data_IF_603963777144
#
_entry.id   IF_603963777144
#
_cell.length_a   1.000
_cell.length_b   1.000
_cell.length_c   1.000
_cell.angle_alpha   90.00
_cell.angle_beta   90.00
_cell.angle_gamma   90.00
#
_symmetry.space_group_name_H-M   'P 1'
#
loop_
_entity.id
_entity.type
_entity.pdbx_description
1 polymer ?
#
# COMPACT_ATOMS: atom_id res chain seq x y z
N UNK A 1 47.76 -29.92 -8.95
CA UNK A 1 47.61 -28.63 -7.97
C UNK A 1 46.12 -27.77 -8.01
N UNK A 2 45.16 -28.01 -6.89
CA UNK A 2 44.12 -27.89 -6.72
C UNK A 2 44.70 -26.51 -6.49
N UNK A 3 43.65 -25.50 -6.61
CA UNK A 3 43.12 -23.73 -6.03
C UNK A 3 41.55 -23.68 -5.98
N UNK A 4 41.11 -23.93 -4.88
CA UNK A 4 39.90 -23.89 -4.73
C UNK A 4 39.35 -22.34 -4.91
N UNK A 5 37.76 -22.75 -6.03
CA UNK A 5 37.59 -21.14 -6.32
C UNK A 5 36.62 -21.05 -4.88
N UNK A 6 36.58 -19.86 -3.97
CA UNK A 6 36.12 -19.38 -2.77
C UNK A 6 34.75 -18.98 -3.28
N UNK A 7 33.59 -18.73 -2.57
CA UNK A 7 32.39 -18.20 -3.14
C UNK A 7 32.71 -16.84 -3.01
N UNK A 8 32.16 -16.08 -3.92
CA UNK A 8 32.18 -14.61 -4.17
C UNK A 8 30.69 -14.36 -3.54
N UNK A 9 31.23 -13.60 -2.21
CA UNK A 9 29.89 -12.86 -1.71
C UNK A 9 29.34 -11.71 -2.62
N UNK A 10 28.50 -11.91 -3.40
CA UNK A 10 27.74 -10.66 -3.83
C UNK A 10 27.24 -9.49 -3.00
N UNK A 11 28.50 -9.20 -3.21
CA UNK A 11 27.71 -7.49 -2.19
C UNK A 11 26.98 -6.79 -2.96
N UNK A 12 25.95 -7.16 -2.43
CA UNK A 12 24.47 -6.02 -2.34
C UNK A 12 25.07 -4.63 -2.97
N UNK A 13 24.58 -4.09 -4.24
CA UNK A 13 25.11 -2.36 -4.47
C UNK A 13 23.92 -1.85 -3.56
N UNK A 14 24.56 -0.84 -2.59
CA UNK A 14 23.52 0.20 -2.02
C UNK A 14 22.65 0.78 -2.74
N UNK A 15 21.88 1.41 -2.23
CA UNK A 15 20.69 2.17 -3.45
C UNK A 15 21.11 2.83 -3.28
N UNK A 16 21.97 3.59 -4.69
CA UNK A 16 21.23 5.20 -4.66
C UNK A 16 21.20 5.91 -4.05
N UNK A 17 21.68 6.69 -3.41
CA UNK A 17 20.86 7.72 -2.27
C UNK A 17 19.83 8.75 -3.17
N UNK A 18 19.34 8.71 -4.66
CA UNK A 18 18.96 9.30 -5.30
C UNK A 18 17.39 8.98 -5.57
N UNK A 19 16.72 7.88 -5.03
CA UNK A 19 15.47 6.89 -5.66
C UNK A 19 14.58 6.91 -4.26
N UNK A 20 13.77 7.96 -4.19
CA UNK A 20 12.95 7.33 -3.21
C UNK A 20 11.75 6.55 -3.93
N UNK A 21 11.34 5.83 -2.19
CA UNK A 21 9.88 5.28 -2.60
C UNK A 21 8.87 5.54 -1.73
N UNK A 22 7.80 5.88 -2.61
CA UNK A 22 6.42 6.60 -2.50
C UNK A 22 5.55 5.43 -2.88
N UNK A 23 4.57 5.43 -1.52
CA UNK A 23 3.74 5.07 -1.74
C UNK A 23 2.69 5.60 -2.82
N UNK A 24 1.83 4.70 -3.57
CA UNK A 24 0.69 5.14 -4.86
C UNK A 24 -0.87 5.05 -3.93
N UNK A 25 -1.10 6.30 -4.31
CA UNK A 25 -1.79 6.63 -3.58
C UNK A 25 -3.50 6.26 -3.37
N UNK A 26 -3.71 5.92 -4.74
CA UNK A 26 -4.72 5.72 -5.27
C UNK A 26 -5.43 3.81 -5.10
N UNK A 27 -4.72 3.21 -4.58
CA UNK A 27 -5.06 1.72 -4.08
C UNK A 27 -5.48 2.72 -2.25
N UNK A 28 -4.73 3.21 -1.90
CA UNK A 28 -5.37 3.40 -0.37
C UNK A 28 -6.69 4.97 0.02
N UNK A 29 -7.01 5.45 -0.87
CA UNK A 29 -7.42 6.58 -0.91
C UNK A 29 -9.01 6.15 -1.36
N UNK A 30 -8.71 5.29 -2.62
CA UNK A 30 -10.16 4.82 -3.37
C UNK A 30 -10.06 3.56 -3.53
N UNK A 31 -9.52 2.47 -3.18
CA UNK A 31 -9.29 0.91 -3.89
C UNK A 31 -9.75 0.78 -2.27
N UNK A 32 -10.29 1.23 -1.43
CA UNK A 32 -10.71 0.81 0.32
C UNK A 32 -12.76 0.58 -0.10
N UNK A 33 -12.95 -0.67 -0.08
CA UNK A 33 -14.28 -1.08 -0.27
C UNK A 33 -14.98 -1.17 0.92
N UNK A 34 -16.28 -0.65 1.57
CA UNK A 34 -16.81 -1.08 2.70
C UNK A 34 -17.40 -2.50 2.88
N UNK A 35 -16.77 -2.82 2.36
CA UNK A 35 -17.46 -4.38 2.21
C UNK A 35 -16.60 -5.57 3.56
N UNK A 36 -17.57 -6.02 4.68
CA UNK A 36 -16.52 -6.44 6.15
C UNK A 36 -16.11 -8.18 5.36
N UNK A 37 -17.07 -8.44 4.68
CA UNK A 37 -16.60 -10.31 4.07
C UNK A 37 -14.64 -9.87 3.19
N UNK A 38 -14.43 -8.61 2.79
CA UNK A 38 -12.57 -8.39 2.31
C UNK A 38 -12.23 -8.24 3.63
N UNK A 39 -12.51 -8.41 4.77
CA UNK A 39 -11.42 -8.03 6.01
C UNK A 39 -11.44 -9.07 6.60
N UNK A 40 -10.28 -9.64 6.37
CA UNK A 40 -9.96 -11.04 6.98
C UNK A 40 -8.65 -10.82 8.63
N UNK A 41 -9.22 -11.66 9.13
CA UNK A 41 -8.83 -11.60 10.14
C UNK A 41 -7.19 -12.05 10.29
N UNK A 42 -6.76 -13.30 9.42
CA UNK A 42 -5.22 -13.78 8.88
C UNK A 42 -5.12 -13.07 8.11
N UNK A 43 -4.75 -12.20 6.93
CA UNK A 43 -4.73 -11.71 5.69
C UNK A 43 -3.74 -13.15 4.99
N UNK A 44 -2.97 -13.39 5.32
CA UNK A 44 -1.87 -13.67 4.99
C UNK A 44 -2.51 -15.37 4.23
N UNK A 45 -3.31 -16.03 5.80
CA UNK A 45 -3.20 -17.73 5.57
C UNK A 45 -4.67 -17.01 4.23
N UNK A 46 -5.82 -16.46 4.35
CA UNK A 46 -6.65 -16.41 3.88
C UNK A 46 -6.41 -16.19 2.41
N UNK A 47 -5.41 -15.11 1.89
CA UNK A 47 -5.70 -14.61 0.44
C UNK A 47 -4.30 -15.89 0.43
N UNK A 48 -3.35 -16.29 1.05
CA UNK A 48 -2.88 -17.80 0.30
C UNK A 48 -4.06 -19.23 -0.20
N UNK A 49 -5.09 -19.61 0.58
CA UNK A 49 -5.66 -20.37 0.07
C UNK A 49 -6.93 -19.87 -0.92
N UNK A 50 -7.12 -18.42 -1.13
CA UNK A 50 -7.75 -18.41 -1.81
C UNK A 50 -7.03 -17.79 -3.32
N UNK A 51 -5.66 -17.58 -3.39
CA UNK A 51 -4.41 -17.85 -4.35
C UNK A 51 -4.84 -19.45 -5.28
N UNK A 52 -4.49 -20.31 -4.25
CA UNK A 52 -4.50 -21.44 -4.48
C UNK A 52 -5.79 -22.06 -5.22
N UNK A 53 -6.34 -21.73 -4.46
CA UNK A 53 -8.49 -21.50 -5.35
C UNK A 53 -8.95 -21.34 -6.41
N UNK A 54 -8.19 -20.21 -6.72
CA UNK A 54 -8.00 -19.62 -8.24
C UNK A 54 -7.47 -19.91 -8.83
N UNK A 55 -6.01 -20.49 -8.71
CA UNK A 55 -4.90 -20.75 -9.70
C UNK A 55 -5.57 -22.34 -9.77
N UNK A 56 -5.95 -23.07 -9.16
CA UNK A 56 -6.84 -24.53 -9.72
C UNK A 56 -7.64 -24.53 -10.53
N UNK A 57 -8.47 -23.17 -10.86
CA UNK A 57 -9.12 -23.57 -11.82
C UNK A 57 -8.48 -22.73 -13.34
N UNK A 58 -7.26 -23.10 -13.33
CA UNK A 58 -6.91 -22.67 -14.47
C UNK A 58 -6.58 -21.07 -15.20
N UNK A 59 -7.28 -20.34 -14.41
CA UNK A 59 -7.44 -18.80 -14.55
C UNK A 59 -6.62 -17.91 -14.49
N UNK A 60 -5.98 -17.76 -15.33
CA UNK A 60 -4.87 -16.52 -15.17
C UNK A 60 -5.57 -15.12 -14.64
N UNK A 61 -7.08 -15.05 -15.17
CA UNK A 61 -7.34 -13.81 -14.92
C UNK A 61 -9.03 -13.93 -14.54
N UNK A 62 -8.93 -13.71 -12.97
CA UNK A 62 -10.25 -13.95 -12.08
C UNK A 62 -11.37 -12.85 -13.06
N UNK A 63 -12.42 -13.80 -13.09
CA UNK A 63 -13.97 -12.90 -13.52
C UNK A 63 -14.87 -12.93 -12.46
N UNK A 64 -15.66 -12.13 -12.46
CA UNK A 64 -16.44 -11.91 -11.14
C UNK A 64 -17.23 -13.31 -10.47
N UNK A 65 -17.69 -13.83 -11.40
CA UNK A 65 -18.21 -15.38 -11.14
C UNK A 65 -17.15 -16.39 -10.35
N UNK A 66 -16.38 -16.08 -10.60
CA UNK A 66 -14.72 -17.08 -10.14
C UNK A 66 -14.57 -16.46 -8.59
N UNK A 67 -14.68 -14.78 -8.78
CA UNK A 67 -14.12 -14.20 -7.35
C UNK A 67 -15.73 -14.39 -6.24
N UNK A 68 -16.95 -14.41 -6.66
CA UNK A 68 -17.99 -14.37 -6.08
C UNK A 68 -17.61 -16.19 -5.40
N UNK A 69 -17.95 -17.21 -6.07
CA UNK A 69 -17.38 -18.31 -5.48
C UNK A 69 -16.33 -18.17 -4.38
N UNK A 70 -14.93 -17.74 -4.93
CA UNK A 70 -14.04 -17.70 -4.54
C UNK A 70 -14.35 -16.91 -2.78
N UNK A 71 -14.57 -15.94 -2.38
CA UNK A 71 -15.29 -15.08 -1.72
C UNK A 71 -16.44 -15.74 -0.97
N UNK A 72 -17.30 -15.97 -1.57
CA UNK A 72 -18.56 -16.12 -1.10
C UNK A 72 -19.49 -15.25 -0.88
N UNK A 73 -19.21 -14.58 -2.27
CA UNK A 73 -20.12 -12.80 -1.86
C UNK A 73 -21.01 -13.17 -3.71
N UNK A 74 -22.15 -11.72 -3.63
CA UNK A 74 -22.68 -11.94 -4.40
C UNK A 74 -22.23 -11.24 -5.42
N UNK A 75 -22.46 -11.72 -7.11
CA UNK A 75 -21.65 -11.07 -7.72
C UNK A 75 -21.49 -9.47 -8.15
N UNK A 76 -22.73 -8.97 -7.81
CA UNK A 76 -22.96 -7.18 -7.81
C UNK A 76 -21.57 -7.16 -7.10
N UNK A 77 -21.50 -7.67 -5.84
CA UNK A 77 -20.11 -7.38 -5.21
C UNK A 77 -18.81 -7.86 -5.61
N UNK A 78 -18.66 -9.18 -6.30
CA UNK A 78 -17.60 -9.16 -7.27
C UNK A 78 -16.98 -8.41 -8.23
N UNK A 79 -18.65 -7.93 -8.59
CA UNK A 79 -18.18 -7.06 -10.01
C UNK A 79 -17.72 -5.89 -9.73
N UNK A 80 -18.52 -5.06 -8.64
CA UNK A 80 -17.72 -3.92 -7.73
C UNK A 80 -16.47 -3.97 -7.28
N UNK A 81 -15.76 -4.85 -6.64
CA UNK A 81 -14.45 -5.00 -6.36
C UNK A 81 -13.62 -4.93 -7.93
N UNK A 82 -14.13 -5.61 -8.62
CA UNK A 82 -13.19 -5.93 -10.24
C UNK A 82 -12.95 -4.16 -10.74
N UNK A 83 -14.59 -3.70 -11.11
CA UNK A 83 -14.51 -2.50 -11.54
C UNK A 83 -13.52 -1.25 -10.68
N UNK A 84 -13.54 -1.34 -9.12
CA UNK A 84 -12.26 -0.71 -8.23
C UNK A 84 -11.39 -0.62 -8.72
N UNK A 85 -10.74 -2.28 -8.69
CA UNK A 85 -9.35 -2.93 -8.91
C UNK A 85 -9.40 -1.81 -9.85
N UNK A 86 -10.10 -2.16 -11.43
CA UNK A 86 -9.63 -1.26 -12.58
C UNK A 86 -9.55 0.06 -12.72
N UNK A 87 -10.22 0.75 -11.54
CA UNK A 87 -9.97 2.09 -11.36
C UNK A 87 -8.78 2.54 -10.81
N UNK A 88 -7.82 1.77 -9.72
CA UNK A 88 -6.69 2.04 -8.84
C UNK A 88 -5.64 1.28 -9.96
N UNK A 89 -5.82 0.51 -11.18
CA UNK A 89 -4.22 0.09 -11.31
C UNK A 89 -3.73 1.30 -12.11
N UNK A 90 -2.51 0.64 -11.92
CA UNK A 90 -1.03 1.63 -12.44
C UNK A 90 -1.14 1.64 -13.66
N UNK A 91 -1.56 0.40 -14.54
CA UNK A 91 -0.80 0.54 -16.04
C UNK A 91 -2.20 0.33 -16.76
N UNK A 92 -2.24 1.66 -17.47
CA UNK A 92 -2.89 2.30 -18.21
C UNK A 92 -3.21 0.90 -19.78
N UNK A 93 -2.55 -0.25 -19.73
CA UNK A 93 -2.32 -0.61 -20.72
C UNK A 93 -3.13 -2.31 -20.31
N UNK A 94 -3.46 -2.16 -18.99
CA UNK A 94 -3.71 -3.70 -18.89
C UNK A 94 -5.64 -4.04 -19.06
N UNK A 95 -5.64 -5.51 -19.96
CA UNK A 95 -7.08 -5.51 -20.38
C UNK A 95 -8.18 -4.77 -19.95
N UNK A 96 -8.40 -5.05 -18.40
CA UNK A 96 -9.15 -4.93 -17.52
C UNK A 96 -9.20 -3.38 -16.99
N UNK A 97 -8.49 -2.33 -17.59
CA UNK A 97 -8.67 -0.95 -17.58
C UNK A 97 -8.79 -0.45 -19.08
N UNK A 98 -8.85 -0.76 -20.19
CA UNK A 98 -9.37 -0.93 -21.40
C UNK A 98 -10.49 -1.22 -21.62
N UNK A 99 -11.13 -2.30 -20.77
CA UNK A 99 -12.14 -2.85 -21.10
C UNK A 99 -13.57 -1.69 -20.99
N UNK A 100 -14.73 -2.23 -21.61
CA UNK A 100 -15.97 -1.50 -20.87
C UNK A 100 -16.87 -2.42 -20.06
N UNK A 101 -16.90 -1.38 -19.18
CA UNK A 101 -18.00 -2.18 -17.72
C UNK A 101 -18.94 -3.15 -18.81
N UNK A 102 -19.33 -3.70 -19.39
CA UNK A 102 -19.94 -4.68 -20.07
C UNK A 102 -18.90 -5.59 -19.97
N UNK A 103 -17.65 -5.67 -20.34
CA UNK A 103 -16.22 -6.52 -21.02
C UNK A 103 -15.95 -7.18 -19.71
N UNK A 104 -15.83 -6.71 -18.33
CA UNK A 104 -14.79 -6.94 -17.40
C UNK A 104 -15.01 -8.29 -17.25
N UNK A 105 -16.00 -8.60 -17.28
CA UNK A 105 -16.64 -10.67 -16.70
C UNK A 105 -15.41 -11.47 -17.85
N UNK A 106 -15.68 -10.85 -18.75
CA UNK A 106 -14.70 -11.33 -20.11
C UNK A 106 -13.45 -11.37 -20.05
N UNK A 107 -13.06 -10.44 -19.99
CA UNK A 107 -11.26 -9.72 -19.37
C UNK A 107 -10.84 -10.15 -18.19
N UNK A 108 -11.39 -10.14 -17.46
CA UNK A 108 -11.11 -10.82 -15.52
C UNK A 108 -10.02 -10.08 -15.21
N UNK A 109 -9.36 -9.93 -14.01
CA UNK A 109 -8.53 -9.10 -13.27
C UNK A 109 -6.98 -10.06 -13.47
N UNK A 110 -6.14 -9.54 -13.20
CA UNK A 110 -4.67 -10.29 -12.75
C UNK A 110 -5.02 -10.85 -11.34
N UNK A 111 -4.41 -12.05 -11.27
CA UNK A 111 -4.46 -13.07 -10.07
C UNK A 111 -3.51 -11.85 -8.42
N UNK A 112 -2.22 -11.36 -9.25
CA UNK A 112 -1.76 -10.69 -8.36
C UNK A 112 -2.07 -9.67 -7.54
N UNK A 113 -2.71 -8.69 -8.96
CA UNK A 113 -3.13 -7.62 -8.40
C UNK A 113 -4.51 -7.43 -7.68
N UNK A 114 -5.31 -8.35 -8.18
CA UNK A 114 -6.17 -8.77 -7.55
C UNK A 114 -6.02 -8.91 -5.56
N UNK A 115 -4.99 -9.72 -5.33
CA UNK A 115 -4.28 -10.84 -4.03
C UNK A 115 -4.10 -9.24 -3.21
N UNK A 116 -3.26 -8.23 -4.22
CA UNK A 116 -2.45 -6.83 -3.00
C UNK A 116 -4.04 -6.45 -2.87
N UNK A 117 -4.58 -5.94 -4.44
CA UNK A 117 -5.91 -5.11 -3.24
C UNK A 117 -7.02 -5.84 -2.72
N UNK A 118 -6.90 -7.02 -2.61
CA UNK A 118 -7.98 -7.62 -1.48
C UNK A 118 -6.99 -7.24 -0.11
N UNK A 119 -5.66 -7.55 -0.25
CA UNK A 119 -4.84 -7.28 0.99
C UNK A 119 -4.83 -6.07 1.90
N UNK A 120 -4.93 -5.29 0.90
CA UNK A 120 -5.02 -3.69 1.15
C UNK A 120 -6.44 -3.02 2.15
N UNK A 121 -7.61 -4.17 1.70
CA UNK A 121 -8.75 -3.64 2.31
C UNK A 121 -8.58 -3.67 3.66
N UNK A 122 -7.93 -4.35 4.62
CA UNK A 122 -7.35 -4.07 6.05
C UNK A 122 -6.92 -2.60 6.49
N UNK A 123 -6.59 -1.76 5.57
CA UNK A 123 -5.71 -0.85 5.82
C UNK A 123 -6.84 0.51 6.17
N UNK A 124 -6.37 0.94 7.08
CA UNK A 124 -7.24 1.98 8.15
C UNK A 124 -6.31 3.63 7.76
N UNK A 125 -7.41 4.40 7.28
CA UNK A 125 -6.79 5.70 7.14
C UNK A 125 -6.58 6.37 8.32
N UNK A 126 -6.08 7.61 8.17
CA UNK A 126 -5.95 8.50 9.00
C UNK A 126 -6.85 9.31 8.97
N UNK A 127 -7.77 9.39 10.62
CA UNK A 127 -9.17 10.05 10.46
C UNK A 127 -9.04 11.30 10.69
N UNK A 128 -8.99 12.24 10.95
CA UNK A 128 -9.12 13.33 11.42
C UNK A 128 -9.45 13.39 13.06
N UNK A 129 -8.53 13.88 14.00
CA UNK A 129 -8.70 13.55 15.22
C UNK A 129 -9.53 14.52 15.84
N UNK A 130 -10.91 14.70 16.33
CA UNK A 130 -11.56 15.19 17.32
C UNK A 130 -11.11 15.60 18.06
N UNK A 131 -11.20 16.63 18.42
CA UNK A 131 -10.96 16.66 20.11
C UNK A 131 -11.88 16.69 21.15
N UNK A 132 -11.28 16.00 22.44
CA UNK A 132 -11.96 15.55 23.47
C UNK A 132 -13.27 16.69 23.96
N UNK A 133 -13.50 17.85 23.34
CA UNK A 133 -13.77 19.04 24.26
C UNK A 133 -15.00 19.75 22.26
N UNK A 134 -15.05 18.45 21.91
CA UNK A 134 -16.70 19.25 20.77
C UNK A 134 -17.54 19.19 21.73
N UNK A 135 -17.71 18.60 23.10
CA UNK A 135 -19.14 18.40 23.60
C UNK A 135 -19.06 19.77 24.35
N UNK A 136 -18.00 20.77 24.50
CA UNK A 136 -18.13 21.81 24.87
C UNK A 136 -18.87 23.30 23.93
N UNK A 137 -18.76 22.42 22.81
CA UNK A 137 -19.46 23.52 21.39
C UNK A 137 -20.87 22.81 20.56
N UNK A 138 -21.30 22.60 21.16
CA UNK A 138 -23.05 21.83 20.60
C UNK A 138 -23.69 23.26 21.40
N UNK A 139 -23.60 23.97 21.70
CA UNK A 139 -24.51 25.35 21.80
C UNK A 139 -24.19 25.99 20.91
N UNK A 140 -24.11 25.81 19.62
CA UNK A 140 -24.60 26.91 18.79
C UNK A 140 -25.15 26.46 17.71
N UNK A 141 -26.09 25.74 17.69
CA UNK A 141 -26.92 26.00 16.29
C UNK A 141 -27.94 26.98 16.07
N UNK A 142 -28.01 27.70 15.03
CA UNK A 142 -28.93 28.75 14.79
C UNK A 142 -30.38 28.41 15.14
N UNK A 143 -30.82 28.14 16.07
CA UNK A 143 -32.47 27.79 16.50
C UNK A 143 -32.97 29.02 16.24
N UNK A 144 -33.15 30.01 15.38
CA UNK A 144 -34.59 30.79 15.41
C UNK A 144 -34.82 30.88 13.82
N UNK A 145 -36.04 30.30 13.47
CA UNK A 145 -36.91 31.37 13.11
C UNK A 145 -36.80 32.10 12.17
N UNK A 146 -37.99 32.17 11.05
CA UNK A 146 -37.49 33.06 9.84
C UNK A 146 -38.46 34.61 10.20
N UNK A 147 -38.70 34.64 10.99
CA UNK A 147 -39.24 36.15 11.29
C UNK A 147 -39.04 36.98 12.18
N UNK A 148 -39.04 37.95 11.49
CA UNK A 148 -38.88 39.63 12.03
C UNK A 148 -37.24 39.78 12.57
N UNK A 149 -36.90 41.13 12.22
CA UNK A 149 -37.25 42.73 11.77
C UNK A 149 -36.90 43.41 12.38
N UNK A 150 -36.04 44.23 11.63
CA UNK A 150 -35.17 45.79 12.12
C UNK A 150 -34.26 45.44 12.61
N UNK A 151 -33.05 46.11 11.75
CA UNK A 151 -32.02 47.21 12.57
C UNK A 151 -31.38 47.10 14.13
N UNK A 152 -30.12 47.03 14.08
CA UNK A 152 -29.03 47.48 14.09
C UNK A 152 -27.56 47.13 13.77
N UNK A 153 -27.10 48.01 12.95
CA UNK A 153 -25.59 48.05 12.78
C UNK A 153 -24.30 48.48 14.11
N UNK A 154 -23.51 47.35 14.61
CA UNK A 154 -22.58 47.60 15.05
C UNK A 154 -21.42 46.25 14.56
N UNK A 155 -20.57 47.20 14.25
CA UNK A 155 -19.04 46.45 13.94
C UNK A 155 -18.75 45.02 13.82
N UNK A 156 -18.58 44.64 12.56
CA UNK A 156 -17.95 42.98 11.94
C UNK A 156 -16.37 42.98 12.05
N UNK A 157 -15.77 43.41 13.69
CA UNK A 157 -14.71 43.22 14.38
C UNK A 157 -14.53 42.56 15.64
N UNK A 158 -14.82 40.93 15.46
CA UNK A 158 -14.12 40.29 16.66
C UNK A 158 -14.51 38.65 16.31
N UNK A 159 -13.42 38.34 15.17
CA UNK A 159 -13.26 37.17 14.97
C UNK A 159 -11.72 36.51 16.13
N UNK A 160 -11.90 36.46 17.38
CA UNK A 160 -10.94 36.17 17.84
C UNK A 160 -11.51 34.46 17.43
N UNK A 161 -10.06 34.35 16.48
CA UNK A 161 -9.55 32.93 15.69
C UNK A 161 -9.56 32.11 17.05
N UNK A 162 -10.58 31.35 17.37
CA UNK A 162 -10.66 29.86 17.60
C UNK A 162 -10.59 29.24 16.57
N UNK A 163 -9.09 29.05 16.36
CA UNK A 163 -8.12 28.42 16.04
C UNK A 163 -7.94 27.09 16.43
N UNK A 164 -9.12 26.86 16.95
CA UNK A 164 -9.20 25.00 16.91
C UNK A 164 -8.40 24.37 15.69
N UNK A 165 -7.98 24.60 14.81
CA UNK A 165 -7.49 23.53 13.69
C UNK A 165 -8.27 22.35 14.28
N UNK A 166 -9.24 22.21 13.13
CA UNK A 166 -9.46 20.50 13.18
C UNK A 166 -8.41 19.71 12.38
N UNK A 167 -7.05 19.64 12.99
CA UNK A 167 -6.21 18.62 12.53
C UNK A 167 -6.25 17.40 11.65
N UNK A 168 -7.11 17.83 10.31
CA UNK A 168 -6.57 17.20 8.98
C UNK A 168 -4.92 16.58 8.77
N UNK A 169 -5.23 15.32 8.78
CA UNK A 169 -4.02 14.56 8.25
C UNK A 169 -3.73 15.69 6.98
N UNK A 170 -2.35 15.78 6.78
CA UNK A 170 -1.46 16.57 5.34
C UNK A 170 -1.35 15.53 4.44
N UNK A 171 -1.38 15.47 3.18
CA UNK A 171 -0.26 15.03 2.24
C UNK A 171 0.46 13.95 2.95
N UNK A 172 1.67 14.85 3.59
CA UNK A 172 2.57 14.25 3.88
C UNK A 172 2.16 12.65 5.13
N UNK A 173 1.33 13.66 5.84
CA UNK A 173 0.91 12.69 6.97
C UNK A 173 0.58 11.53 6.66
N UNK A 174 -0.44 11.30 5.25
CA UNK A 174 -1.05 10.45 4.82
C UNK A 174 0.06 9.20 4.24
N UNK A 175 1.00 10.04 3.45
CA UNK A 175 2.44 9.30 2.55
C UNK A 175 3.01 8.41 3.34
N UNK A 176 3.09 9.15 5.10
CA UNK A 176 3.82 8.63 6.07
C UNK A 176 3.18 7.12 6.92
N UNK A 177 2.13 7.22 7.04
CA UNK A 177 1.09 6.54 7.52
C UNK A 177 1.22 5.10 6.75
N UNK A 178 0.85 5.62 5.43
CA UNK A 178 0.80 4.43 3.91
C UNK A 178 2.25 3.78 4.14
N UNK A 179 3.55 4.94 4.19
CA UNK A 179 5.01 3.63 4.35
C UNK A 179 5.12 3.17 5.66
N UNK A 180 4.46 3.45 6.55
CA UNK A 180 4.65 2.56 7.91
C UNK A 180 3.47 1.49 7.82
N UNK A 181 2.54 1.82 7.19
CA UNK A 181 1.57 0.12 6.51
C UNK A 181 2.60 -0.62 5.93
N UNK A 182 2.75 -0.41 4.93
CA UNK A 182 3.60 -1.42 3.99
C UNK A 182 4.91 -2.06 4.74
N UNK A 183 5.69 -0.51 5.34
CA UNK A 183 6.86 -1.33 6.52
C UNK A 183 6.60 -2.37 7.30
N UNK A 184 4.97 -2.67 8.00
CA UNK A 184 5.10 -3.44 8.75
C UNK A 184 4.30 -5.22 7.93
N UNK A 185 3.78 -4.64 6.82
CA UNK A 185 2.49 -5.69 6.08
C UNK A 185 3.51 -6.20 4.86
N UNK A 186 4.73 -6.10 4.69
CA UNK A 186 5.64 -6.09 3.68
C UNK A 186 6.57 -7.59 2.91
N UNK A 187 6.31 -8.09 4.13
CA UNK A 187 7.28 -9.44 4.51
C UNK A 187 5.58 -10.27 3.99
N UNK A 188 4.61 -10.24 4.60
CA UNK A 188 3.08 -11.04 4.10
C UNK A 188 2.86 -10.76 2.24
N UNK A 189 3.18 -9.19 1.98
CA UNK A 189 2.98 -8.78 1.01
C UNK A 189 3.60 -9.97 0.09
N UNK A 190 4.89 -9.56 -0.10
CA UNK A 190 6.25 -10.07 -0.96
C UNK A 190 5.67 -12.30 -0.56
N UNK A 191 5.51 -12.35 0.69
CA UNK A 191 5.24 -14.32 0.73
C UNK A 191 3.98 -14.19 -0.09
N UNK A 192 2.60 -13.54 -0.51
CA UNK A 192 1.78 -13.49 -1.37
C UNK A 192 2.41 -13.91 -2.78
N UNK A 193 3.48 -12.96 -2.80
CA UNK A 193 3.64 -12.58 -4.50
C UNK A 193 4.78 -14.40 -4.73
N UNK A 194 5.35 -14.27 -3.46
CA UNK A 194 6.32 -15.23 -3.86
C UNK A 194 6.38 -16.63 -4.70
N UNK A 195 6.98 -17.48 -5.22
CA UNK A 195 6.78 -18.87 -5.72
C UNK A 195 7.80 -19.80 -4.59
N UNK A 196 7.15 -20.99 -4.53
CA UNK A 196 7.58 -21.96 -3.49
C UNK A 196 8.68 -22.78 -4.13
N UNK A 197 10.10 -22.61 -3.95
CA UNK A 197 11.01 -23.60 -4.85
C UNK A 197 10.62 -25.02 -4.04
N UNK A 198 11.22 -25.76 -4.69
CA UNK A 198 11.95 -27.33 -4.23
C UNK A 198 12.76 -27.09 -3.07
N UNK A 199 12.46 -26.89 -1.54
CA UNK A 199 13.40 -26.93 -0.03
C UNK A 199 12.98 -26.56 0.53
N UNK A 200 13.04 -27.25 1.78
CA UNK A 200 12.20 -26.96 2.79
C UNK A 200 12.40 -25.30 3.73
N UNK A 201 11.54 -24.59 3.62
CA UNK A 201 11.57 -23.53 4.42
C UNK A 201 11.32 -22.22 3.90
N UNK A 202 11.53 -20.58 4.85
CA UNK A 202 11.10 -19.49 4.03
C UNK A 202 12.19 -19.12 3.21
N UNK A 203 13.13 -19.85 3.02
CA UNK A 203 14.22 -19.76 2.22
C UNK A 203 14.18 -19.79 0.93
N UNK A 204 12.68 -20.41 0.82
CA UNK A 204 12.38 -21.34 -0.59
C UNK A 204 11.88 -20.36 -1.52
N UNK A 205 11.08 -19.12 -0.77
CA UNK A 205 10.58 -18.37 -1.41
C UNK A 205 11.67 -17.46 -2.49
N UNK A 206 11.13 -17.51 -3.71
CA UNK A 206 11.37 -16.58 -4.96
C UNK A 206 10.44 -15.66 -5.43
N UNK A 207 11.33 -14.12 -5.88
CA UNK A 207 10.54 -13.44 -6.31
C UNK A 207 10.64 -13.57 -7.86
N UNK A 208 10.14 -13.79 -8.77
CA UNK A 208 9.96 -13.22 -9.94
C UNK A 208 10.15 -12.29 -10.63
N UNK A 209 10.69 -11.49 -11.67
CA UNK A 209 10.51 -10.19 -12.43
C UNK A 209 9.12 -9.75 -12.40
N UNK A 210 7.91 -10.27 -12.77
CA UNK A 210 6.93 -10.51 -13.04
C UNK A 210 6.26 -9.85 -11.78
N UNK A 211 6.79 -10.98 -10.99
CA UNK A 211 5.98 -10.86 -9.40
C UNK A 211 6.82 -9.79 -8.33
N UNK A 212 7.78 -9.37 -9.11
CA UNK A 212 8.07 -7.81 -8.23
C UNK A 212 7.20 -6.95 -9.18
N UNK A 213 7.27 -6.74 -10.06
CA UNK A 213 6.34 -5.69 -10.96
C UNK A 213 4.99 -5.12 -10.60
N UNK A 214 4.79 -6.34 -10.07
CA UNK A 214 3.11 -6.64 -9.46
C UNK A 214 3.05 -5.51 -8.22
N UNK A 215 4.32 -5.27 -7.18
CA UNK A 215 4.47 -4.27 -6.35
C UNK A 215 4.13 -2.88 -6.93
N UNK A 216 4.33 -2.51 -8.21
CA UNK A 216 3.75 -1.11 -8.96
C UNK A 216 2.50 -0.74 -8.81
N UNK A 217 1.32 -1.78 -8.42
CA UNK A 217 0.08 -1.42 -7.97
C UNK A 217 0.18 -0.55 -6.37
N UNK A 218 1.38 -0.83 -5.45
CA UNK A 218 1.10 -0.08 -4.15
C UNK A 218 2.45 0.73 -4.41
N UNK A 219 3.56 0.82 -4.98
CA UNK A 219 4.89 1.98 -4.60
C UNK A 219 5.03 1.94 -6.19
N UNK A 220 5.84 3.28 -5.87
CA UNK A 220 6.28 3.73 -7.19
C UNK A 220 7.87 4.54 -6.75
N UNK A 221 9.24 4.33 -7.43
CA UNK A 221 10.13 5.01 -7.10
C UNK A 221 9.71 6.90 -7.91
N UNK A 222 10.47 7.74 -7.04
CA UNK A 222 10.62 8.66 -7.66
C UNK A 222 12.10 9.03 -8.19
N UNK A 223 11.32 9.45 -10.33
CA UNK A 223 11.45 9.39 -11.09
C UNK A 223 11.14 11.14 -11.95
N UNK A 224 12.43 11.74 -12.06
CA UNK A 224 12.73 13.44 -12.45
C UNK A 224 12.38 13.34 -14.04
N UNK A 225 11.66 12.26 -14.42
CA UNK A 225 11.24 12.53 -15.93
C UNK A 225 10.63 11.40 -16.98
N UNK A 226 9.84 10.68 -15.96
CA UNK A 226 9.51 9.17 -17.05
C UNK A 226 8.27 8.78 -16.56
N UNK A 227 7.38 9.03 -16.97
CA UNK A 227 5.99 8.18 -17.29
C UNK A 227 6.20 6.50 -17.32
N UNK A 228 6.32 5.73 -16.21
CA UNK A 228 5.92 4.91 -16.49
C UNK A 228 7.36 3.84 -16.68
N UNK A 229 8.71 4.13 -15.81
CA UNK A 229 9.42 2.83 -15.48
C UNK A 229 8.97 1.79 -14.82
N UNK A 230 8.91 0.60 -15.24
CA UNK A 230 9.06 -0.27 -14.76
C UNK A 230 10.04 -0.31 -13.29
N UNK A 231 9.13 -0.99 -12.24
CA UNK A 231 10.10 -1.21 -10.72
C UNK A 231 11.25 -1.91 -11.06
N UNK A 232 11.11 -3.02 -11.73
CA UNK A 232 12.88 -3.66 -11.93
C UNK A 232 13.70 -2.60 -12.65
N UNK A 233 13.86 -1.41 -12.95
CA UNK A 233 14.53 -1.24 -13.89
C UNK A 233 15.57 -0.13 -12.84
N UNK A 234 14.28 0.30 -11.67
CA UNK A 234 15.24 0.71 -10.48
C UNK A 234 15.63 0.12 -9.45
N UNK A 235 15.80 -0.98 -9.74
CA UNK A 235 15.77 -2.53 -8.61
C UNK A 235 16.99 -3.40 -9.08
N UNK A 236 18.34 -2.42 -8.83
CA UNK A 236 19.31 -3.50 -9.37
C UNK A 236 19.55 -4.52 -8.98
N UNK A 237 18.40 -5.32 -7.93
CA UNK A 237 18.88 -6.94 -7.44
C UNK A 237 18.17 -7.79 -8.57
N UNK A 238 17.73 -7.44 -9.49
CA UNK A 238 17.19 -8.06 -10.89
C UNK A 238 18.14 -8.37 -11.92
N UNK A 239 19.09 -7.10 -11.99
CA UNK A 239 20.32 -6.93 -13.30
C UNK A 239 21.03 -7.97 -12.74
N UNK A 240 20.97 -8.50 -14.28
CA UNK A 240 22.00 -9.90 -14.58
C UNK A 240 23.54 -8.91 -14.96
N UNK A 241 24.81 -9.72 -15.13
CA UNK A 241 25.73 -9.01 -15.80
C UNK A 241 25.70 -9.36 -17.18
N UNK A 242 24.92 -10.24 -17.84
CA UNK A 242 24.52 -10.24 -19.18
C UNK A 242 23.57 -9.89 -19.65
N UNK A 243 23.01 -8.53 -20.39
CA UNK A 243 21.67 -8.41 -20.90
C UNK A 243 20.97 -9.12 -21.33
N UNK A 244 21.80 -10.11 -22.33
CA UNK A 244 20.82 -11.47 -23.10
C UNK A 244 20.70 -12.51 -22.74
N UNK A 245 20.92 -12.57 -20.99
CA UNK A 245 20.30 -13.50 -20.18
C UNK A 245 18.99 -13.34 -19.26
N UNK A 246 18.15 -13.73 -19.07
CA UNK A 246 16.82 -13.98 -18.67
C UNK A 246 17.09 -13.74 -17.11
N UNK A 247 16.04 -12.60 -16.06
CA UNK A 247 15.95 -12.06 -15.16
C UNK A 247 16.18 -13.18 -13.96
N UNK A 248 17.25 -14.02 -13.02
CA UNK A 248 16.65 -15.21 -12.10
C UNK A 248 16.20 -14.48 -11.44
N UNK A 249 15.09 -15.55 -10.58
CA UNK A 249 14.27 -15.18 -10.11
C UNK A 249 14.84 -14.82 -8.12
N UNK A 250 14.87 -13.83 -7.09
CA UNK A 250 15.54 -13.06 -6.72
C UNK A 250 14.75 -13.93 -5.15
N UNK A 251 15.64 -14.13 -3.66
CA UNK A 251 15.25 -14.47 -2.77
C UNK A 251 14.11 -13.37 -2.05
N UNK A 252 12.93 -14.40 -1.72
CA UNK A 252 11.60 -12.61 -0.77
C UNK A 252 12.55 -12.14 -0.05
N UNK A 253 13.43 -13.03 0.82
CA UNK A 253 14.61 -12.21 2.00
C UNK A 253 15.21 -11.47 1.36
N UNK A 254 16.13 -11.52 0.62
CA UNK A 254 16.74 -10.72 -0.13
C UNK A 254 16.18 -9.35 -0.81
N UNK A 255 14.52 -9.46 -1.40
CA UNK A 255 13.82 -7.95 -1.93
C UNK A 255 12.93 -7.55 -0.68
N UNK A 256 12.93 -8.62 0.34
CA UNK A 256 12.53 -7.81 1.99
C UNK A 256 13.20 -6.49 2.22
N UNK A 257 14.84 -7.39 2.43
CA UNK A 257 15.41 -5.81 2.93
C UNK A 257 15.93 -4.38 1.96
N UNK A 258 15.95 -5.09 0.82
CA UNK A 258 15.74 -4.19 -0.05
C UNK A 258 14.94 -3.07 -0.12
N UNK A 259 13.59 -3.39 -0.09
CA UNK A 259 12.19 -2.23 0.06
C UNK A 259 12.48 -2.00 1.50
N UNK A 260 12.49 -2.80 2.34
CA UNK A 260 12.63 -2.09 3.70
C UNK A 260 13.64 -0.82 4.25
N UNK A 261 14.75 -1.08 3.89
CA UNK A 261 15.99 -0.04 3.65
C UNK A 261 15.58 1.19 2.43
N UNK A 262 14.84 1.14 1.82
CA UNK A 262 14.15 1.80 0.58
C UNK A 262 13.04 2.67 1.36
N UNK A 263 12.48 1.67 2.26
CA UNK A 263 10.90 2.81 2.85
C UNK A 263 11.79 3.51 3.96
N UNK A 264 12.85 3.30 4.75
CA UNK A 264 13.07 3.73 6.21
C UNK A 264 13.71 4.80 5.54
N UNK A 265 15.12 4.92 4.17
CA UNK A 265 15.08 6.15 4.05
C UNK A 265 14.24 7.22 3.60
N UNK A 266 12.89 6.61 2.59
CA UNK A 266 11.51 7.33 2.51
C UNK A 266 11.28 8.08 3.54
N UNK A 267 10.72 7.44 4.75
CA UNK A 267 10.37 8.07 6.31
C UNK A 267 11.20 8.95 6.48
N UNK A 268 12.55 8.53 6.78
CA UNK A 268 13.50 9.72 7.04
C UNK A 268 13.38 11.02 6.36
N UNK A 269 13.05 11.08 5.19
CA UNK A 269 12.96 12.44 4.33
C UNK A 269 11.98 12.89 4.80
N UNK A 270 10.72 11.90 4.67
CA UNK A 270 9.49 12.53 4.55
C UNK A 270 9.44 13.37 6.30
N UNK A 271 10.06 12.97 7.39
CA UNK A 271 10.51 13.70 8.55
C UNK A 271 11.29 15.03 8.33
N UNK A 272 12.01 14.98 7.60
CA UNK A 272 13.07 16.14 7.28
C UNK A 272 12.21 17.16 6.99
N UNK A 273 11.33 17.02 5.63
CA UNK A 273 10.20 17.77 5.45
C UNK A 273 9.31 18.44 6.41
N UNK A 274 9.28 17.71 7.76
CA UNK A 274 8.10 18.36 8.59
C UNK A 274 8.86 18.19 10.04
N UNK A 275 9.73 18.95 10.14
CA UNK A 275 10.77 19.55 11.07
C UNK A 275 9.99 18.96 12.66
N UNK A 276 8.83 19.84 13.00
CA UNK A 276 8.14 20.04 14.26
C UNK A 276 7.53 18.87 14.22
N UNK A 277 7.68 17.19 13.51
CA UNK A 277 7.42 15.70 14.52
C UNK A 277 8.32 15.38 14.58
N UNK A 278 9.89 15.51 14.46
CA UNK A 278 11.21 14.76 15.29
C UNK A 278 11.04 14.24 16.06
N UNK A 279 10.89 15.42 17.21
CA UNK A 279 10.35 14.97 18.60
C UNK A 279 9.56 13.88 19.00
N UNK A 280 8.48 13.99 18.63
CA UNK A 280 6.98 12.86 18.63
C UNK A 280 7.59 11.86 18.68
N UNK A 281 7.63 11.54 17.40
CA UNK A 281 7.99 10.19 16.78
C UNK A 281 9.30 9.73 17.34
N UNK A 282 10.53 10.70 18.43
CA UNK A 282 11.65 9.91 18.66
C UNK A 282 10.77 9.51 20.30
N UNK A 283 10.24 10.26 20.78
CA UNK A 283 9.41 10.36 22.15
C UNK A 283 8.53 8.80 22.02
N UNK A 284 8.14 8.19 20.70
CA UNK A 284 7.42 6.83 20.53
C UNK A 284 8.60 5.88 20.72
N UNK A 285 9.17 6.13 19.91
CA UNK A 285 10.44 5.18 19.48
C UNK A 285 11.08 4.82 20.92
N UNK A 286 11.34 5.94 21.76
CA UNK A 286 11.99 5.76 23.30
C UNK A 286 11.19 4.91 23.75
N UNK A 287 9.79 5.38 23.76
CA UNK A 287 9.02 4.55 24.54
C UNK A 287 8.47 2.81 23.91
N UNK A 288 8.83 2.77 22.52
CA UNK A 288 9.09 1.34 22.27
C UNK A 288 9.80 0.55 22.77
N UNK A 289 10.89 1.14 23.09
CA UNK A 289 12.63 0.33 23.50
C UNK A 289 12.52 0.22 25.15
N UNK A 290 11.46 1.24 25.47
CA UNK A 290 11.47 1.19 26.95
C UNK A 290 10.56 0.23 27.73
N UNK A 291 9.65 -0.87 26.82
CA UNK A 291 8.87 -1.59 27.78
C UNK A 291 9.63 -2.57 28.75
N UNK A 292 10.36 -2.59 29.75
CA UNK A 292 10.45 -3.76 30.67
C UNK A 292 10.03 -4.56 30.64
N UNK A 293 10.06 -5.99 30.25
CA UNK A 293 9.90 -7.16 30.59
C UNK A 293 9.09 -7.56 31.93
N UNK A 294 7.59 -7.40 32.40
CA UNK A 294 7.04 -7.79 33.35
C UNK A 294 6.69 -9.09 33.57
N UNK A 295 7.79 -10.21 34.15
CA UNK A 295 7.62 -11.16 34.48
C UNK A 295 6.54 -11.54 35.86
#
# INVERSE_FOLDING_TARGET
MTDPIGPSTSTIPNPSPTTLLHPRREPFEHGLLPMQKLIFTDPLQALTSLKQKLVSSSIQRVDSAALADALQISLDHARLVLDTLASVLHSESDPLVTSRFDDVDSVGADLLDLILFLYIQSYKRLLPRLHKDAAAVADVWPSTSAFDGYLSALSPLQLVRCNTRRFLPSQVDEEAHQLSYLQKHLANILSLLSEPVEGEGEESLVISMEGFEHLGFLIQFEDKGSDGDFLSQAAPIFANSDPDMPAVPVPASQVLGWLLQNIASSLEHVTEKNPAKKMVLQVALIRMLSKPHQV
#
